data_IF_066771483761
#
_entry.id   IF_066771483761
#
_cell.length_a   1.000
_cell.length_b   1.000
_cell.length_c   1.000
_cell.angle_alpha   90.00
_cell.angle_beta   90.00
_cell.angle_gamma   90.00
#
_symmetry.space_group_name_H-M   'P 1'
#
loop_
_entity.id
_entity.type
_entity.pdbx_description
1 polymer ?
#
# COMPACT_ATOMS: atom_id res chain seq x y z
N UNK A 1 12.17 -1.65 -14.24
CA UNK A 1 11.76 -2.54 -13.75
C UNK A 1 12.54 -3.16 -13.31
N UNK A 2 12.45 -3.99 -12.04
CA UNK A 2 13.99 -4.96 -11.30
C UNK A 2 12.78 -6.24 -10.85
N UNK A 3 13.43 -6.98 -11.48
CA UNK A 3 12.77 -8.72 -11.76
C UNK A 3 13.62 -9.27 -10.67
N UNK A 4 13.51 -9.92 -9.51
CA UNK A 4 13.51 -10.95 -8.16
C UNK A 4 13.10 -11.85 -8.18
N UNK A 5 13.44 -13.23 -8.37
CA UNK A 5 13.31 -14.23 -8.06
C UNK A 5 13.77 -14.38 -6.38
N UNK A 6 12.07 -15.16 -5.48
CA UNK A 6 12.41 -15.39 -4.58
C UNK A 6 11.40 -16.33 -3.76
N UNK A 7 12.22 -17.18 -3.23
CA UNK A 7 11.40 -18.29 -2.54
C UNK A 7 10.85 -18.60 -1.14
N UNK A 8 9.68 -18.63 -0.81
CA UNK A 8 9.04 -18.58 0.49
C UNK A 8 10.28 -18.67 1.64
N UNK A 9 10.22 -17.59 2.81
CA UNK A 9 10.83 -17.13 3.33
C UNK A 9 11.88 -15.77 3.36
N UNK A 10 12.24 -15.82 1.89
CA UNK A 10 13.05 -14.96 1.51
C UNK A 10 12.30 -13.34 1.29
N UNK A 11 12.79 -12.09 2.39
CA UNK A 11 13.02 -10.89 1.87
C UNK A 11 13.48 -9.56 1.18
N UNK A 12 12.65 -9.30 0.57
CA UNK A 12 12.95 -7.59 -0.31
C UNK A 12 13.32 -6.74 0.40
N UNK A 13 14.39 -5.81 1.18
CA UNK A 13 14.02 -4.61 1.17
C UNK A 13 14.32 -3.46 -0.09
N UNK A 14 13.75 -2.45 -0.17
CA UNK A 14 13.81 -1.34 -0.51
C UNK A 14 13.64 -0.49 0.23
N UNK A 15 14.33 1.01 -0.43
CA UNK A 15 14.69 2.41 0.34
C UNK A 15 15.39 2.21 1.60
N UNK A 16 16.46 1.93 1.31
CA UNK A 16 17.42 1.40 2.92
C UNK A 16 17.36 0.69 3.81
N UNK A 17 15.79 -0.20 3.93
CA UNK A 17 15.22 -0.95 5.03
C UNK A 17 13.94 -0.27 5.43
N UNK A 18 13.58 0.99 5.12
CA UNK A 18 12.09 1.37 5.68
C UNK A 18 10.73 0.41 4.69
N UNK A 19 11.22 -0.35 3.24
CA UNK A 19 10.14 -1.11 2.72
C UNK A 19 10.88 -2.75 2.59
N UNK A 20 9.94 -3.10 3.79
CA UNK A 20 10.27 -4.78 3.36
C UNK A 20 8.96 -5.58 3.10
N UNK A 21 9.54 -6.33 2.17
CA UNK A 21 8.28 -7.59 0.92
C UNK A 21 8.65 -8.74 1.42
N UNK A 22 8.09 -9.62 2.23
CA UNK A 22 8.65 -10.88 2.56
C UNK A 22 7.45 -11.48 1.61
N UNK A 23 8.07 -12.94 1.23
CA UNK A 23 7.67 -14.21 0.73
C UNK A 23 6.67 -15.15 1.64
N UNK A 24 5.75 -14.47 1.88
CA UNK A 24 5.07 -15.56 2.94
C UNK A 24 4.86 -16.92 2.70
N UNK A 25 4.47 -17.12 1.17
CA UNK A 25 4.03 -18.43 0.83
C UNK A 25 3.78 -18.61 -0.89
N UNK A 26 3.76 -19.39 -1.09
CA UNK A 26 3.33 -19.70 -2.84
C UNK A 26 2.14 -20.80 -2.70
N UNK A 27 1.36 -20.52 -3.42
CA UNK A 27 -0.05 -21.24 -4.08
C UNK A 27 -0.13 -21.55 -5.23
N UNK A 28 -0.45 -22.94 -6.26
CA UNK A 28 -0.18 -22.50 -7.60
C UNK A 28 -0.22 -21.31 -8.64
N UNK A 29 -1.45 -20.65 -8.36
CA UNK A 29 -0.88 -19.17 -9.21
C UNK A 29 -0.99 -18.00 -7.83
N UNK A 30 -1.06 -18.15 -6.72
CA UNK A 30 -1.22 -17.11 -5.66
C UNK A 30 -0.13 -17.32 -5.11
N UNK A 31 1.12 -16.38 -4.63
CA UNK A 31 2.12 -15.23 -4.07
C UNK A 31 1.19 -14.62 -2.67
N UNK A 32 1.51 -15.04 -1.42
CA UNK A 32 1.10 -14.62 -0.10
C UNK A 32 2.48 -13.56 -0.03
N UNK A 33 2.04 -12.20 0.08
CA UNK A 33 3.36 -11.39 0.41
C UNK A 33 3.20 -10.51 1.58
N UNK A 34 3.58 -10.58 2.73
CA UNK A 34 3.99 -9.67 3.37
C UNK A 34 4.63 -8.03 2.96
N UNK A 35 4.32 -7.20 3.25
CA UNK A 35 4.44 -5.75 3.25
C UNK A 35 4.56 -5.07 4.29
N UNK A 36 5.81 -4.83 4.86
CA UNK A 36 5.73 -3.67 6.35
C UNK A 36 6.55 -2.44 5.39
N UNK A 37 6.12 -1.31 5.83
CA UNK A 37 6.61 -0.11 5.19
C UNK A 37 6.11 0.81 6.67
N UNK A 38 6.67 2.11 6.79
CA UNK A 38 6.56 3.27 7.68
C UNK A 38 5.21 3.89 7.43
N UNK A 39 4.18 4.10 8.04
CA UNK A 39 2.98 5.27 7.98
C UNK A 39 3.06 6.19 6.57
N UNK A 40 4.31 6.43 6.48
CA UNK A 40 4.35 7.67 5.33
C UNK A 40 3.78 6.81 3.63
N UNK A 41 4.17 6.01 4.20
CA UNK A 41 3.88 5.03 2.66
C UNK A 41 2.72 4.05 2.63
N UNK A 42 1.88 4.48 2.24
CA UNK A 42 0.28 3.62 2.22
C UNK A 42 0.44 2.55 1.06
N UNK A 43 0.22 1.46 1.03
CA UNK A 43 -0.06 0.67 1.15
C UNK A 43 -0.90 -0.10 0.07
N UNK A 44 -1.49 0.01 -1.24
CA UNK A 44 -2.42 0.14 -1.81
C UNK A 44 -2.32 -1.29 -2.64
N UNK A 45 -3.10 -2.18 -3.09
CA UNK A 45 -3.61 -3.11 -4.18
C UNK A 45 -3.60 -2.23 -5.59
N UNK A 46 -2.83 -2.26 -6.61
CA UNK A 46 -3.06 -1.84 -7.93
C UNK A 46 -4.50 -0.99 -8.28
N UNK A 47 -5.47 -2.12 -8.50
CA UNK A 47 -6.54 -2.16 -8.47
C UNK A 47 -7.47 -0.78 -8.10
N UNK A 48 -7.26 -0.96 -6.66
CA UNK A 48 -7.60 0.21 -6.05
C UNK A 48 -6.87 1.10 -6.22
N UNK A 49 -5.74 1.24 -6.11
CA UNK A 49 -5.02 2.87 -6.85
C UNK A 49 -5.31 3.40 -7.58
N UNK A 50 -6.12 2.52 -8.97
CA UNK A 50 -6.14 3.17 -10.49
C UNK A 50 -7.44 3.88 -10.22
N UNK A 51 -8.42 2.98 -9.12
CA UNK A 51 -10.17 3.84 -9.16
C UNK A 51 -9.96 5.21 -8.40
N UNK A 52 -8.63 5.20 -7.30
CA UNK A 52 -8.82 6.52 -6.63
C UNK A 52 -7.93 7.32 -7.18
N UNK A 53 -7.16 7.20 -8.12
CA UNK A 53 -6.48 8.13 -8.95
C UNK A 53 -7.16 8.86 -10.12
N UNK A 54 -7.98 8.18 -10.82
CA UNK A 54 -9.18 8.46 -11.48
C UNK A 54 -10.18 9.27 -11.22
N UNK A 55 -10.21 9.04 -9.86
CA UNK A 55 -11.70 9.55 -9.41
C UNK A 55 -11.58 11.30 -8.86
N UNK A 56 -10.34 11.33 -9.05
CA UNK A 56 -9.60 13.36 -8.41
C UNK A 56 -10.19 13.47 -7.24
N UNK A 57 -10.49 12.49 -5.59
CA UNK A 57 -11.21 13.15 -4.86
C UNK A 57 -10.13 12.88 -3.66
N UNK A 58 -9.64 14.11 -3.58
CA UNK A 58 -8.93 14.14 -1.86
C UNK A 58 -10.61 13.93 -1.11
N UNK A 59 -10.76 12.63 -0.77
CA UNK A 59 -11.45 12.40 0.79
C UNK A 59 -10.97 13.41 1.79
N UNK A 60 -11.37 13.73 2.22
CA UNK A 60 -10.63 14.68 3.11
C UNK A 60 -11.32 16.51 2.84
N UNK A 61 -12.79 16.96 2.76
CA UNK A 61 -13.35 17.71 2.99
C UNK A 61 -13.10 18.25 4.73
N UNK A 62 -12.58 18.93 4.97
CA UNK A 62 -13.01 18.99 6.73
C UNK A 62 -14.43 19.66 6.72
N UNK A 63 -15.07 18.90 8.10
CA UNK A 63 -16.40 19.59 8.02
C UNK A 63 -16.10 20.78 9.12
N UNK A 64 -16.06 21.55 8.38
CA UNK A 64 -16.23 23.08 9.24
C UNK A 64 -17.74 23.38 8.95
N UNK A 65 -18.02 24.42 10.00
CA UNK A 65 -18.85 25.11 10.20
C UNK A 65 -20.87 25.23 10.23
N UNK A 66 -20.82 25.00 11.50
CA UNK A 66 -22.17 25.67 11.78
C UNK A 66 -22.44 25.21 13.72
N UNK A 67 -21.24 26.18 14.21
CA UNK A 67 -21.54 26.50 15.47
C UNK A 67 -22.84 28.50 15.26
N UNK A 68 -23.37 28.39 16.24
CA UNK A 68 -24.30 29.17 16.58
C UNK A 68 -25.29 30.00 15.10
N UNK A 69 -26.61 30.43 15.41
CA UNK A 69 -27.30 31.21 16.71
C UNK A 69 -28.26 31.80 15.79
N UNK A 70 -28.77 32.31 16.92
CA UNK A 70 -29.76 33.04 17.93
C UNK A 70 -30.95 32.12 18.40
#
# INVERSE_FOLDING_TARGET
>A
MLVLSRKTGESIVVNHGEITIAVLGMSRNRVRLGVTAPEEVSIRRMEVHQRLQQAGMPTGSPHDGSTGGP
#
